data_IF_808597267827
#
_entry.id   IF_808597267827
#
_cell.length_a   1.000
_cell.length_b   1.000
_cell.length_c   1.000
_cell.angle_alpha   90.00
_cell.angle_beta   90.00
_cell.angle_gamma   90.00
#
_symmetry.space_group_name_H-M   'P 1'
#
loop_
_entity.id
_entity.type
_entity.pdbx_description
1 polymer ?
#
# COMPACT_ATOMS: atom_id res chain seq x y z
N UNK A 1 -5.96 -1.90 -21.71
CA UNK A 1 -5.09 -0.84 -22.82
C UNK A 1 -3.51 -1.13 -22.41
N UNK A 2 -3.19 -0.88 -20.87
CA UNK A 2 -1.98 -0.81 -20.62
C UNK A 2 -1.14 -2.58 -20.33
N UNK A 3 -2.34 -3.58 -20.60
CA UNK A 3 -2.03 -4.73 -20.06
C UNK A 3 -1.96 -5.92 -21.54
N UNK A 4 -2.45 -4.91 -22.65
CA UNK A 4 -2.28 -5.69 -24.10
C UNK A 4 -3.57 -6.81 -24.11
N UNK A 5 -4.63 -6.34 -23.15
CA UNK A 5 -5.41 -8.06 -23.48
C UNK A 5 -6.95 -7.42 -23.66
N UNK A 6 -6.89 -6.38 -24.42
CA UNK A 6 -8.15 -5.81 -25.06
C UNK A 6 -9.15 -7.21 -25.78
N UNK A 7 -8.57 -8.10 -26.34
CA UNK A 7 -9.04 -9.38 -27.01
C UNK A 7 -9.46 -10.31 -25.85
N UNK A 8 -9.49 -9.81 -25.04
CA UNK A 8 -9.46 -11.19 -23.65
C UNK A 8 -10.46 -10.29 -22.64
N UNK A 9 -10.93 -9.47 -23.12
CA UNK A 9 -11.99 -8.56 -22.11
C UNK A 9 -13.17 -9.22 -21.78
N UNK A 10 -13.78 -9.91 -22.54
CA UNK A 10 -14.88 -10.46 -22.05
C UNK A 10 -14.51 -11.91 -21.31
N UNK A 11 -13.21 -12.48 -21.67
CA UNK A 11 -13.11 -13.14 -20.42
C UNK A 11 -12.28 -13.15 -19.04
N UNK A 12 -11.95 -11.31 -19.26
CA UNK A 12 -11.51 -10.93 -17.89
C UNK A 12 -13.04 -10.61 -16.68
N UNK A 13 -14.38 -10.32 -18.09
CA UNK A 13 -15.60 -9.91 -17.55
C UNK A 13 -16.12 -10.66 -16.40
N UNK A 14 -15.70 -12.54 -16.85
CA UNK A 14 -16.44 -13.37 -16.53
C UNK A 14 -15.20 -13.94 -15.11
N UNK A 15 -14.33 -13.60 -15.36
CA UNK A 15 -13.25 -13.77 -14.20
C UNK A 15 -13.66 -13.05 -12.96
N UNK A 16 -13.82 -12.17 -13.07
CA UNK A 16 -14.08 -10.95 -12.02
C UNK A 16 -15.23 -11.87 -10.74
N UNK A 17 -16.05 -12.56 -10.84
CA UNK A 17 -16.89 -12.75 -10.44
C UNK A 17 -16.19 -13.66 -9.72
N UNK A 18 -15.84 -14.77 -10.12
CA UNK A 18 -15.10 -15.81 -9.80
C UNK A 18 -14.30 -15.54 -9.34
N UNK A 19 -13.40 -14.30 -9.18
CA UNK A 19 -12.23 -14.34 -8.24
C UNK A 19 -12.61 -13.57 -7.07
N UNK A 20 -13.45 -12.45 -7.21
CA UNK A 20 -14.75 -12.39 -6.16
C UNK A 20 -15.15 -13.07 -4.74
N UNK A 21 -15.96 -14.24 -5.00
CA UNK A 21 -16.02 -15.47 -4.82
C UNK A 21 -14.70 -16.40 -4.15
N UNK A 22 -13.86 -16.34 -5.00
CA UNK A 22 -12.56 -16.87 -3.98
C UNK A 22 -11.98 -16.36 -2.78
N UNK A 23 -12.10 -14.58 -2.67
CA UNK A 23 -11.47 -13.91 -1.97
C UNK A 23 -12.81 -13.69 -0.95
N UNK A 24 -13.63 -14.19 -0.79
CA UNK A 24 -14.79 -14.52 0.36
C UNK A 24 -15.32 -13.31 0.18
N UNK A 25 -15.79 -13.10 -0.90
CA UNK A 25 -16.98 -11.93 -1.86
C UNK A 25 -17.02 -10.35 -1.24
N UNK A 26 -15.69 -9.87 -1.35
CA UNK A 26 -14.98 -8.61 -0.64
C UNK A 26 -15.76 -7.65 -1.30
N UNK A 27 -16.38 -6.68 -0.66
CA UNK A 27 -17.13 -5.51 -1.03
C UNK A 27 -16.45 -4.65 -2.41
N UNK A 28 -17.07 -4.38 -3.32
CA UNK A 28 -16.22 -4.00 -4.53
C UNK A 28 -16.32 -2.29 -4.76
N UNK A 29 -15.50 -2.04 -3.64
CA UNK A 29 -15.14 -0.67 -3.19
C UNK A 29 -13.94 -0.36 -3.17
N UNK A 30 -12.59 0.84 -2.90
CA UNK A 30 -11.39 0.94 -2.98
C UNK A 30 -11.14 0.51 -1.92
N UNK A 31 -10.09 -0.20 -1.47
CA UNK A 31 -9.34 -0.64 -2.36
C UNK A 31 -9.62 -2.27 -3.04
N UNK A 32 -10.64 -2.87 -2.52
CA UNK A 32 -10.87 -4.13 -2.95
C UNK A 32 -11.42 -4.54 -4.50
N UNK A 33 -12.03 -3.19 -4.79
CA UNK A 33 -12.73 -3.88 -6.25
C UNK A 33 -11.46 -3.34 -7.33
N UNK A 34 -10.69 -2.77 -6.88
CA UNK A 34 -9.15 -2.63 -7.82
C UNK A 34 -7.84 -4.04 -7.44
N UNK A 35 -7.92 -4.41 -6.46
CA UNK A 35 -7.95 -6.29 -6.28
C UNK A 35 -8.31 -7.43 -7.06
N UNK A 36 -9.16 -7.19 -7.02
CA UNK A 36 -10.37 -8.15 -7.67
C UNK A 36 -10.34 -7.88 -9.23
N UNK A 37 -10.28 -6.61 -9.81
CA UNK A 37 -10.22 -6.40 -11.38
C UNK A 37 -8.83 -7.01 -11.61
N UNK A 38 -7.62 -6.47 -11.08
CA UNK A 38 -6.52 -6.68 -10.95
C UNK A 38 -5.90 -8.17 -11.16
N UNK A 39 -6.49 -8.55 -10.21
CA UNK A 39 -6.27 -10.49 -9.93
C UNK A 39 -6.92 -11.28 -11.31
N UNK A 40 -8.10 -10.64 -11.86
CA UNK A 40 -9.01 -11.27 -12.70
C UNK A 40 -7.68 -11.01 -13.79
N UNK A 41 -7.72 -9.61 -14.43
CA UNK A 41 -6.63 -9.43 -15.59
C UNK A 41 -5.59 -10.49 -15.39
N UNK A 42 -4.84 -10.69 -13.67
CA UNK A 42 -3.46 -11.51 -14.46
C UNK A 42 -3.84 -13.20 -14.35
N UNK A 43 -5.19 -13.33 -13.97
CA UNK A 43 -5.60 -14.99 -13.91
C UNK A 43 -5.86 -14.53 -15.74
N UNK A 44 -5.96 -14.04 -16.42
CA UNK A 44 -6.69 -14.44 -18.11
C UNK A 44 -5.05 -14.11 -19.07
N UNK A 45 -4.37 -13.11 -18.47
CA UNK A 45 -3.40 -12.92 -18.93
C UNK A 45 -2.32 -14.14 -18.90
N UNK A 46 -2.09 -14.94 -17.68
CA UNK A 46 -1.34 -15.31 -17.66
C UNK A 46 -1.56 -17.22 -17.90
N UNK A 47 -2.82 -17.23 -18.35
CA UNK A 47 -3.79 -18.73 -18.73
C UNK A 47 -3.82 -19.25 -17.68
N UNK A 48 -3.11 -19.00 -16.12
CA UNK A 48 -3.31 -20.01 -15.03
C UNK A 48 -4.17 -18.78 -13.85
N UNK A 49 -4.90 -19.73 -13.37
CA UNK A 49 -5.31 -18.44 -12.23
C UNK A 49 -4.38 -18.25 -11.05
N UNK A 50 -4.21 -17.45 -10.24
CA UNK A 50 -3.05 -17.24 -9.31
C UNK A 50 -1.60 -17.79 -9.42
N UNK A 51 -1.40 -17.71 -10.37
CA UNK A 51 0.18 -17.59 -11.52
C UNK A 51 0.61 -16.58 -10.74
N UNK A 52 0.01 -15.61 -10.38
CA UNK A 52 1.29 -13.97 -10.11
C UNK A 52 -0.05 -13.49 -9.29
N UNK A 53 0.60 -12.91 -8.06
CA UNK A 53 -0.49 -12.46 -7.40
C UNK A 53 -0.17 -11.57 -6.78
N UNK A 54 -0.62 -10.16 -6.78
CA UNK A 54 -0.01 -8.93 -6.08
C UNK A 54 0.11 -9.38 -4.93
N UNK A 55 0.84 -8.54 -4.10
CA UNK A 55 1.28 -7.99 -2.33
C UNK A 55 -0.24 -8.02 -1.77
N UNK A 56 -0.60 -6.57 -2.42
CA UNK A 56 -2.32 -6.55 -1.99
C UNK A 56 -3.06 -7.72 -1.81
N UNK A 57 -3.25 -8.83 -3.33
CA UNK A 57 -4.00 -10.02 -2.35
C UNK A 57 -3.58 -10.84 -1.41
N UNK A 58 -2.13 -10.92 -1.05
CA UNK A 58 -1.25 -11.79 -0.27
C UNK A 58 -1.61 -11.22 1.14
N UNK A 59 -1.69 -10.06 1.15
CA UNK A 59 -1.84 -9.22 2.81
C UNK A 59 -3.48 -9.37 2.91
N UNK A 60 -4.51 -9.44 1.45
CA UNK A 60 -5.72 -9.49 1.86
C UNK A 60 -6.11 -10.92 2.88
N UNK A 61 -5.46 -12.07 2.05
CA UNK A 61 -5.82 -13.54 2.34
C UNK A 61 -5.27 -13.68 3.84
N UNK A 62 -3.85 -13.00 3.99
CA UNK A 62 -3.45 -13.08 5.76
C UNK A 62 -3.86 -12.48 6.45
N UNK A 63 -4.97 -11.48 6.15
CA UNK A 63 -6.03 -10.81 6.72
C UNK A 63 -5.41 -9.39 7.40
N UNK A 64 -4.79 -8.91 6.66
CA UNK A 64 -4.30 -7.84 6.89
C UNK A 64 -5.43 -6.91 6.49
N UNK A 65 -6.31 -7.05 5.59
CA UNK A 65 -7.38 -5.92 5.87
C UNK A 65 -8.44 -6.58 6.76
N UNK A 66 -8.60 -6.86 7.40
CA UNK A 66 -9.90 -7.81 8.47
C UNK A 66 -10.66 -8.56 7.82
N UNK A 67 -11.08 -9.72 8.14
CA UNK A 67 -12.22 -10.64 7.87
C UNK A 67 -13.09 -10.43 6.57
N UNK A 68 -12.92 -11.09 5.57
CA UNK A 68 -13.96 -11.62 4.81
C UNK A 68 -15.32 -11.53 5.26
N UNK A 69 -16.31 -11.61 3.76
CA UNK A 69 -17.59 -11.36 4.82
C UNK A 69 -17.94 -13.30 4.96
N UNK A 70 -17.13 -13.61 3.64
CA UNK A 70 -17.19 -15.28 3.40
C UNK A 70 -16.15 -15.65 3.75
N UNK A 71 -16.21 -16.67 4.55
CA UNK A 71 -14.75 -17.50 4.68
C UNK A 71 -14.02 -17.78 3.16
N UNK A 72 -12.47 -17.41 3.18
CA UNK A 72 -11.58 -17.93 1.84
C UNK A 72 -11.66 -19.09 1.77
N UNK A 73 -11.75 -20.13 0.95
CA UNK A 73 -11.80 -21.36 0.93
C UNK A 73 -10.04 -21.83 1.15
N UNK A 74 -9.80 -23.11 2.16
CA UNK A 74 -8.07 -23.48 2.83
C UNK A 74 -7.37 -23.71 1.29
N UNK A 75 -8.05 -24.40 0.00
CA UNK A 75 -6.97 -24.46 -1.11
C UNK A 75 -6.61 -22.79 -1.82
N UNK A 76 -7.88 -22.30 -1.90
CA UNK A 76 -7.53 -20.65 -2.27
C UNK A 76 -6.30 -20.06 -1.35
N UNK A 77 -6.39 -20.32 -0.32
CA UNK A 77 -5.29 -19.69 0.93
C UNK A 77 -3.85 -20.06 0.68
N UNK A 78 -4.05 -21.31 0.48
CA UNK A 78 -2.87 -22.21 0.02
C UNK A 78 -2.50 -22.30 -1.18
N UNK A 79 -3.18 -21.58 -2.18
CA UNK A 79 -2.71 -21.39 -3.54
C UNK A 79 -2.00 -19.76 -3.14
N UNK A 80 -2.70 -18.85 -2.76
CA UNK A 80 -2.60 -17.31 -2.49
C UNK A 80 -0.77 -17.71 -2.21
N UNK A 81 -1.26 -17.55 -0.59
CA UNK A 81 0.04 -17.42 0.33
C UNK A 81 0.70 -18.68 0.91
N UNK A 82 0.64 -19.85 -0.04
CA UNK A 82 1.09 -21.05 0.49
C UNK A 82 0.65 -22.13 1.84
N UNK A 83 2.38 -21.70 3.11
CA UNK A 83 2.14 -22.13 4.18
C UNK A 83 2.48 -21.30 5.34
N UNK A 84 2.16 -19.54 4.61
CA UNK A 84 2.26 -18.72 5.47
C UNK A 84 0.82 -18.47 6.50
N UNK A 85 1.25 -17.97 7.66
CA UNK A 85 0.07 -17.81 8.13
C UNK A 85 -0.67 -16.65 8.34
N UNK A 86 -2.26 -16.99 8.55
CA UNK A 86 -3.88 -16.10 8.44
C UNK A 86 -3.57 -15.70 10.17
N UNK A 87 -3.43 -14.50 9.49
CA UNK A 87 -4.00 -13.32 11.03
C UNK A 87 -5.04 -13.46 11.55
N UNK A 88 -5.79 -13.94 12.61
CA UNK A 88 -7.10 -13.56 13.58
C UNK A 88 -7.14 -12.73 14.38
N UNK A 89 -6.11 -11.54 14.73
CA UNK A 89 -6.06 -10.74 15.61
C UNK A 89 -6.40 -9.71 14.32
N UNK A 90 -6.67 -8.11 15.36
CA UNK A 90 -6.73 -7.11 14.49
C UNK A 90 -5.55 -6.43 13.97
N UNK A 91 -5.05 -6.10 12.66
CA UNK A 91 -4.24 -5.87 12.18
C UNK A 91 -3.41 -5.06 12.71
N UNK A 92 -4.01 -3.98 13.42
CA UNK A 92 -3.63 -2.65 14.51
C UNK A 92 -2.76 -3.26 15.21
N UNK A 93 -3.20 -4.47 15.98
CA UNK A 93 -2.30 -5.16 17.51
C UNK A 93 -1.19 -5.15 17.41
N UNK A 94 -1.03 -5.66 15.52
CA UNK A 94 0.72 -5.82 15.32
C UNK A 94 1.43 -4.60 15.41
N UNK A 95 1.08 -3.81 14.99
CA UNK A 95 1.54 -2.40 14.93
C UNK A 95 2.31 -2.33 16.74
N UNK A 96 3.86 -2.07 16.32
CA UNK A 96 4.53 -1.04 17.49
C UNK A 96 4.63 0.41 17.44
N UNK A 97 4.35 0.84 18.89
CA UNK A 97 4.34 1.73 18.79
C UNK A 97 5.62 2.86 18.60
N UNK A 98 5.56 4.02 17.92
CA UNK A 98 6.45 4.59 16.68
C UNK A 98 6.41 5.93 17.20
N UNK A 99 5.55 6.48 17.53
CA UNK A 99 5.96 7.96 18.06
C UNK A 99 7.25 8.46 18.64
N UNK A 100 7.64 8.05 19.91
CA UNK A 100 8.59 8.45 20.36
C UNK A 100 10.22 8.46 19.43
N UNK A 101 9.98 6.87 18.53
CA UNK A 101 11.05 6.77 17.97
C UNK A 101 11.27 8.01 16.71
N UNK A 102 10.20 8.07 15.74
CA UNK A 102 10.16 9.00 14.97
C UNK A 102 10.42 10.33 15.49
N UNK A 103 9.78 10.50 16.74
CA UNK A 103 10.36 12.15 16.89
C UNK A 103 11.45 12.43 17.69
N UNK A 104 12.35 11.33 17.84
CA UNK A 104 13.83 11.88 17.74
C UNK A 104 14.45 12.13 16.71
N UNK A 105 13.96 10.93 15.45
CA UNK A 105 14.50 11.12 14.18
C UNK A 105 14.36 12.45 13.21
N UNK A 106 13.55 13.05 13.56
CA UNK A 106 13.13 14.41 13.36
C UNK A 106 13.02 15.68 14.24
N UNK A 107 13.43 15.26 15.42
CA UNK A 107 13.23 16.55 15.91
C UNK A 107 13.93 17.77 16.32
N UNK A 108 15.19 17.96 14.80
CA UNK A 108 15.20 19.36 14.08
C UNK A 108 14.16 20.01 13.59
N UNK A 109 13.15 19.56 13.15
CA UNK A 109 12.19 19.75 12.36
C UNK A 109 10.85 20.21 13.08
N UNK A 110 10.68 19.82 14.37
CA UNK A 110 9.44 19.58 15.08
C UNK A 110 9.30 21.29 15.60
N UNK A 111 8.69 21.61 15.35
CA UNK A 111 7.47 22.73 15.64
C UNK A 111 6.46 22.46 16.79
N UNK A 112 5.75 21.73 15.53
CA UNK A 112 4.34 21.28 16.55
C UNK A 112 3.79 20.00 16.83
N UNK A 113 3.34 19.12 17.14
CA UNK A 113 3.24 17.30 17.82
C UNK A 113 2.66 16.72 16.24
N UNK A 114 2.21 17.48 15.40
CA UNK A 114 1.67 16.85 13.96
C UNK A 114 2.43 17.17 13.17
N UNK A 115 3.85 17.61 13.47
CA UNK A 115 4.92 17.37 12.48
C UNK A 115 4.91 16.18 12.55
N UNK A 116 5.25 15.64 13.80
CA UNK A 116 5.67 14.00 13.98
C UNK A 116 4.29 12.99 13.42
N UNK A 117 3.47 13.36 13.10
CA UNK A 117 2.57 12.37 12.39
C UNK A 117 2.52 12.70 11.20
N UNK A 118 2.71 13.71 10.92
CA UNK A 118 2.68 13.91 9.43
C UNK A 118 4.01 13.19 8.73
N UNK A 119 4.91 13.20 9.31
CA UNK A 119 6.57 12.14 9.05
C UNK A 119 6.13 10.71 9.28
N UNK A 120 5.74 10.40 10.34
CA UNK A 120 4.71 8.86 10.21
C UNK A 120 3.65 8.51 9.14
N UNK A 121 2.81 9.82 8.34
CA UNK A 121 2.38 9.25 7.86
C UNK A 121 2.85 9.25 6.36
N UNK A 122 3.66 10.51 6.15
CA UNK A 122 4.20 10.68 4.85
C UNK A 122 5.16 11.25 4.55
N UNK A 123 5.94 10.26 5.25
CA UNK A 123 7.86 10.66 5.38
C UNK A 123 8.10 11.23 4.38
N UNK A 124 8.12 11.23 2.83
CA UNK A 124 8.89 11.88 2.12
C UNK A 124 8.64 13.37 2.27
N UNK A 125 7.23 13.51 1.74
CA UNK A 125 6.22 14.95 1.99
C UNK A 125 6.79 15.93 2.88
N UNK A 126 6.74 15.13 4.00
CA UNK A 126 6.73 15.97 5.21
C UNK A 126 8.19 16.27 5.23
N UNK A 127 9.45 15.60 5.33
CA UNK A 127 10.76 16.20 5.11
C UNK A 127 10.94 17.42 4.12
N UNK A 128 10.63 17.30 2.80
CA UNK A 128 10.33 18.28 1.82
C UNK A 128 9.49 19.24 2.33
N UNK A 129 8.56 19.17 3.08
CA UNK A 129 8.02 20.08 3.70
C UNK A 129 8.56 21.06 4.88
N UNK A 130 8.89 20.14 5.70
CA UNK A 130 9.99 20.89 7.08
C UNK A 130 11.52 21.67 6.38
N UNK A 131 12.25 21.28 5.28
CA UNK A 131 13.12 21.76 4.84
C UNK A 131 12.83 23.67 4.09
N UNK A 132 11.77 23.15 3.09
CA UNK A 132 10.75 24.45 3.12
C UNK A 132 10.69 25.21 3.94
N UNK A 133 9.75 24.69 5.04
CA UNK A 133 9.56 25.46 6.31
C UNK A 133 10.55 26.08 6.92
N UNK A 134 11.83 25.46 6.90
CA UNK A 134 12.99 26.00 7.62
C UNK A 134 13.76 27.11 6.84
N UNK A 135 13.62 26.61 5.22
CA UNK A 135 14.51 27.86 4.61
C UNK A 135 13.47 28.99 4.42
N UNK A 136 12.29 29.50 4.57
CA UNK A 136 11.40 30.29 4.56
C UNK A 136 11.83 31.18 6.24
N UNK A 137 11.46 30.29 6.98
CA UNK A 137 11.94 30.90 8.51
C UNK A 137 12.99 31.80 8.67
N UNK A 138 14.11 31.40 8.03
CA UNK A 138 15.66 31.57 7.95
C UNK A 138 16.25 32.59 6.79
N UNK A 139 14.69 32.61 5.84
CA UNK A 139 14.76 33.56 4.34
C UNK A 139 16.19 33.14 4.28
N UNK A 140 15.96 32.00 3.91
CA UNK A 140 17.12 31.41 3.04
C UNK A 140 16.28 31.13 1.47
N UNK A 141 17.28 31.81 0.79
CA UNK A 141 16.42 31.60 -1.17
C UNK A 141 16.99 30.16 -1.62
N UNK A 142 16.06 29.56 -1.59
CA UNK A 142 15.77 28.02 -1.78
C UNK A 142 15.76 27.61 -3.41
N UNK A 143 15.72 28.67 -3.93
CA UNK A 143 16.27 29.15 -5.86
C UNK A 143 17.77 29.24 -5.79
N UNK A 144 18.47 29.51 -4.99
CA UNK A 144 20.27 29.94 -5.02
C UNK A 144 20.52 28.58 -4.76
N UNK A 145 20.26 27.45 -4.09
CA UNK A 145 20.51 26.09 -3.63
C UNK A 145 20.73 24.78 -5.15
N UNK A 146 21.81 25.06 -5.06
CA UNK A 146 22.28 24.04 -6.32
C UNK A 146 22.08 22.39 -5.59
N UNK A 147 20.62 22.24 -6.66
CA UNK A 147 20.39 20.88 -6.19
C UNK A 147 21.08 19.34 -6.41
N UNK A 148 22.06 19.69 -7.09
CA UNK A 148 22.99 18.69 -7.28
C UNK A 148 24.19 18.56 -6.68
N UNK A 149 24.24 19.94 -5.89
CA UNK A 149 25.99 19.74 -4.74
C UNK A 149 25.68 19.25 -3.45
N UNK A 150 24.43 19.04 -3.21
CA UNK A 150 23.73 18.76 -1.56
C UNK A 150 24.90 19.55 -0.50
N UNK A 151 25.23 20.27 -0.61
CA UNK A 151 26.21 21.57 0.01
C UNK A 151 25.18 22.99 0.47
N UNK A 152 24.84 22.59 1.76
CA UNK A 152 23.87 23.98 2.30
C UNK A 152 24.65 24.78 2.94
N UNK A 153 24.60 26.14 2.48
CA UNK A 153 25.37 27.21 2.42
C UNK A 153 25.18 27.35 4.30
N UNK A 154 26.29 27.38 4.96
CA UNK A 154 26.16 27.43 6.58
C UNK A 154 26.27 28.68 7.18
#
# INVERSE_FOLDING_TARGET
>A
KAQNALDKYEEVLKEVPRVREDLGYPPLVTPTSQMVGTQAVLNVITGERYKMVPKEIKEYVRGMYGRPTVGIKDEIVKKIIGNEEVITCRPADLLKPVIALEREKIKEYIEEDEDVLSYILFPNVAEDYFKFRQAQKYKIDSDLVDKEEKTHPV
#
